data_IF_816811039415
#
_entry.id   IF_816811039415
#
_cell.length_a   1.000
_cell.length_b   1.000
_cell.length_c   1.000
_cell.angle_alpha   90.00
_cell.angle_beta   90.00
_cell.angle_gamma   90.00
#
_symmetry.space_group_name_H-M   'P 1'
#
loop_
_entity.id
_entity.type
_entity.pdbx_description
1 polymer ?
#
# COMPACT_ATOMS: atom_id res chain seq x y z
N UNK A 1 18.41 19.49 7.94
CA UNK A 1 18.72 18.03 8.99
C UNK A 1 19.92 17.83 8.53
N UNK A 2 21.08 17.42 9.17
CA UNK A 2 22.81 16.89 8.88
C UNK A 2 22.15 14.94 8.57
N UNK A 3 23.34 14.52 8.52
CA UNK A 3 23.01 13.26 8.15
C UNK A 3 23.29 12.33 9.49
N UNK A 4 24.03 13.03 10.77
CA UNK A 4 24.08 12.48 11.88
C UNK A 4 22.55 12.47 12.79
N UNK A 5 21.78 13.85 12.18
CA UNK A 5 20.31 13.32 13.14
C UNK A 5 19.31 12.81 11.99
N UNK A 6 19.57 12.87 10.93
CA UNK A 6 18.73 11.46 9.96
C UNK A 6 19.46 9.68 10.38
N UNK A 7 20.24 10.21 10.95
CA UNK A 7 20.78 8.37 11.49
C UNK A 7 20.24 8.39 13.02
N UNK A 8 20.27 9.26 13.23
CA UNK A 8 19.30 8.93 15.25
C UNK A 8 18.35 8.93 14.86
N UNK A 9 17.50 9.42 14.20
CA UNK A 9 16.14 9.23 14.26
C UNK A 9 15.68 7.67 13.10
N UNK A 10 16.15 7.47 12.46
CA UNK A 10 16.48 5.82 11.53
C UNK A 10 16.37 5.01 12.90
N UNK A 11 17.61 5.18 13.80
CA UNK A 11 17.77 4.20 15.50
C UNK A 11 16.41 4.15 16.33
N UNK A 12 15.94 5.42 16.31
CA UNK A 12 14.64 5.60 16.92
C UNK A 12 13.33 5.20 16.35
N UNK A 13 13.43 4.65 15.11
CA UNK A 13 12.35 4.12 14.35
C UNK A 13 12.57 3.07 14.47
N UNK A 14 13.68 2.48 14.32
CA UNK A 14 13.62 0.36 15.02
C UNK A 14 13.29 0.61 16.33
N UNK A 15 14.47 1.34 17.13
CA UNK A 15 13.61 0.91 18.07
C UNK A 15 12.47 1.23 18.84
N UNK A 16 11.40 1.72 17.96
CA UNK A 16 10.06 2.16 17.82
C UNK A 16 9.18 0.81 17.48
N UNK A 17 9.50 -0.04 16.05
CA UNK A 17 9.23 -0.93 15.50
C UNK A 17 9.57 -2.04 16.28
N UNK A 18 10.84 -2.22 16.84
CA UNK A 18 10.37 -3.66 17.90
C UNK A 18 10.27 -3.53 19.49
N UNK A 19 9.60 -2.29 20.22
CA UNK A 19 8.89 -2.06 21.12
C UNK A 19 6.84 -2.17 20.25
N UNK A 20 6.78 -2.20 19.20
CA UNK A 20 5.34 -2.07 18.55
C UNK A 20 5.48 -3.43 18.14
N UNK A 21 6.16 -4.08 17.96
CA UNK A 21 6.51 -5.93 17.47
C UNK A 21 6.56 -6.70 18.51
N UNK A 22 6.74 -6.22 19.84
CA UNK A 22 7.34 -6.81 21.00
C UNK A 22 6.25 -7.74 21.32
N UNK A 23 5.28 -7.49 21.29
CA UNK A 23 4.11 -8.44 21.83
C UNK A 23 3.01 -8.90 20.67
N UNK A 24 2.13 -10.03 21.12
CA UNK A 24 1.21 -10.64 19.98
C UNK A 24 0.25 -10.61 20.49
N UNK A 25 -0.95 -10.51 20.12
CA UNK A 25 -2.05 -10.66 20.06
C UNK A 25 -2.93 -11.53 19.50
N UNK A 26 -3.87 -12.22 19.95
CA UNK A 26 -5.08 -13.19 19.51
C UNK A 26 -5.76 -12.85 18.46
N UNK A 27 -5.92 -11.16 18.19
CA UNK A 27 -6.99 -11.31 17.39
C UNK A 27 -6.19 -10.19 16.36
N UNK A 28 -6.77 -9.72 15.20
CA UNK A 28 -6.30 -8.74 14.03
C UNK A 28 -7.44 -8.14 13.84
N UNK A 29 -7.19 -6.77 14.39
CA UNK A 29 -8.25 -5.79 14.49
C UNK A 29 -7.70 -4.31 14.95
N UNK A 30 -8.04 -3.59 15.50
CA UNK A 30 -7.85 -2.12 16.10
C UNK A 30 -8.18 -2.38 17.55
N UNK A 31 -7.01 -1.76 18.31
CA UNK A 31 -7.42 -1.73 19.57
C UNK A 31 -8.08 -0.40 20.15
N UNK A 32 -9.45 -0.77 21.57
CA UNK A 32 -9.78 0.08 21.86
C UNK A 32 -9.64 0.26 23.22
N UNK A 33 -9.90 0.99 24.23
CA UNK A 33 -10.24 0.68 25.69
C UNK A 33 -11.83 -0.17 25.89
N UNK A 34 -11.06 -0.89 26.94
CA UNK A 34 -12.32 -1.75 27.27
C UNK A 34 -13.54 -0.95 27.73
N UNK A 35 -13.25 0.19 28.49
CA UNK A 35 -14.51 1.43 28.92
C UNK A 35 -15.32 1.74 27.63
N UNK A 36 -15.08 1.48 26.55
CA UNK A 36 -15.41 2.24 25.85
C UNK A 36 -16.78 1.02 24.74
N UNK A 37 -16.92 0.42 25.58
CA UNK A 37 -17.90 -1.31 25.10
C UNK A 37 -18.30 -1.18 23.79
N UNK A 38 -17.05 -1.45 22.74
CA UNK A 38 -17.42 -1.76 21.34
C UNK A 38 -18.03 -2.26 20.96
N UNK A 39 -18.83 -2.82 20.38
CA UNK A 39 -19.74 -3.80 19.67
C UNK A 39 -18.90 -4.67 19.05
N UNK A 40 -19.13 -5.85 19.14
CA UNK A 40 -18.20 -6.73 18.80
C UNK A 40 -16.89 -7.12 18.93
N UNK A 41 -16.31 -6.57 19.92
CA UNK A 41 -14.51 -6.52 20.36
C UNK A 41 -14.48 -7.22 21.49
N UNK A 42 -13.47 -8.27 21.34
CA UNK A 42 -13.14 -8.86 22.52
C UNK A 42 -11.47 -8.70 23.30
N UNK A 43 -11.75 -9.54 24.34
CA UNK A 43 -10.63 -8.83 25.20
C UNK A 43 -9.31 -8.97 24.01
N UNK A 44 -8.22 -7.80 24.69
CA UNK A 44 -6.95 -7.99 23.88
C UNK A 44 -6.22 -8.87 24.32
N UNK A 45 -5.79 -10.34 24.07
CA UNK A 45 -5.17 -11.55 24.81
C UNK A 45 -3.52 -11.44 24.35
N UNK A 46 -2.89 -11.47 25.23
CA UNK A 46 -1.60 -11.71 24.30
C UNK A 46 -1.11 -13.02 24.14
N UNK A 47 -0.51 -13.32 23.01
CA UNK A 47 0.21 -14.97 22.72
C UNK A 47 1.93 -14.70 22.78
N UNK A 48 2.06 -15.12 23.92
CA UNK A 48 3.64 -15.11 23.97
C UNK A 48 4.08 -15.87 25.32
N UNK A 49 5.03 -15.42 25.78
CA UNK A 49 5.92 -15.44 27.14
C UNK A 49 6.25 -14.12 28.11
N UNK A 50 5.29 -13.92 28.83
CA UNK A 50 4.48 -12.34 29.01
C UNK A 50 3.62 -12.77 30.61
N UNK A 51 4.36 -12.31 31.71
CA UNK A 51 4.12 -12.44 33.07
C UNK A 51 2.56 -12.39 33.13
N UNK A 52 1.73 -13.73 33.72
CA UNK A 52 0.41 -13.64 33.74
C UNK A 52 -0.87 -11.94 34.50
N UNK A 53 0.32 -11.27 35.44
CA UNK A 53 -0.27 -10.33 35.80
C UNK A 53 -0.33 -9.03 34.75
N UNK A 54 0.84 -8.87 33.43
CA UNK A 54 0.81 -8.10 32.87
C UNK A 54 -0.57 -8.84 31.20
N UNK A 55 -0.87 -10.18 31.33
CA UNK A 55 -1.70 -10.52 30.49
C UNK A 55 -3.22 -10.36 30.62
N UNK A 56 -3.38 -10.17 31.86
CA UNK A 56 -4.79 -9.51 32.82
C UNK A 56 -4.94 -8.70 32.97
N UNK A 57 -4.17 -7.37 33.15
CA UNK A 57 -3.82 -6.52 32.82
C UNK A 57 -4.52 -5.45 31.44
N UNK A 58 -3.25 -6.09 30.49
CA UNK A 58 -3.98 -5.91 29.04
C UNK A 58 -5.42 -6.47 29.12
N UNK A 59 -5.90 -7.52 29.04
CA UNK A 59 -6.88 -8.38 28.85
C UNK A 59 -7.83 -7.38 29.37
N UNK A 60 -7.82 -6.99 30.55
CA UNK A 60 -8.75 -5.62 31.29
C UNK A 60 -8.70 -4.61 30.87
N UNK A 61 -7.74 -4.05 30.21
CA UNK A 61 -7.53 -2.42 29.98
C UNK A 61 -7.96 -2.27 28.54
N UNK A 62 -7.59 -3.16 27.60
CA UNK A 62 -7.59 -2.75 25.99
C UNK A 62 -8.50 -4.37 25.80
N UNK A 63 -9.28 -3.73 24.43
CA UNK A 63 -10.40 -4.69 23.36
C UNK A 63 -10.02 -4.54 22.39
N UNK A 64 -9.78 -5.67 21.41
CA UNK A 64 -9.45 -5.71 19.78
C UNK A 64 -10.95 -5.73 19.02
N UNK A 65 -11.42 -4.71 18.59
CA UNK A 65 -12.57 -4.37 17.82
C UNK A 65 -12.52 -4.43 16.42
N UNK A 66 -13.67 -3.49 15.81
CA UNK A 66 -13.38 -3.49 14.34
C UNK A 66 -12.17 -2.91 14.07
N UNK A 67 -12.01 -2.60 12.69
CA UNK A 67 -10.66 -2.47 12.20
C UNK A 67 -11.26 -0.75 11.95
N UNK A 68 -10.65 0.19 12.32
CA UNK A 68 -10.51 1.80 11.56
C UNK A 68 -10.06 1.88 11.15
N UNK A 69 -9.22 1.09 10.12
CA UNK A 69 -8.37 1.38 9.08
C UNK A 69 -9.46 2.05 7.71
N UNK A 70 -8.63 2.99 7.38
CA UNK A 70 -9.94 3.69 6.17
C UNK A 70 -10.25 3.12 5.11
N UNK A 71 -9.86 1.79 4.64
CA UNK A 71 -10.38 1.52 3.41
C UNK A 71 -11.58 0.48 3.65
N UNK A 72 -12.10 0.40 5.17
CA UNK A 72 -13.52 0.13 6.11
C UNK A 72 -14.17 1.03 6.05
N UNK A 73 -14.25 2.11 5.74
CA UNK A 73 -15.10 2.82 6.16
C UNK A 73 -14.95 4.51 5.03
N UNK A 74 -14.36 4.48 4.34
CA UNK A 74 -14.08 5.43 2.88
C UNK A 74 -15.75 5.28 1.82
N UNK A 75 -16.10 6.49 1.57
CA UNK A 75 -17.50 6.42 0.60
C UNK A 75 -18.38 5.52 1.31
N UNK A 76 -19.21 4.88 0.22
CA UNK A 76 -20.38 3.91 0.90
C UNK A 76 -20.08 2.60 2.11
N UNK A 77 -18.45 2.55 1.95
CA UNK A 77 -18.39 1.39 2.77
C UNK A 77 -18.27 1.62 4.52
N UNK A 78 -19.31 2.75 4.66
CA UNK A 78 -19.40 3.16 6.30
C UNK A 78 -20.52 2.94 6.44
N UNK A 79 -21.40 2.78 5.19
CA UNK A 79 -23.09 2.50 5.30
C UNK A 79 -23.61 0.85 5.19
N UNK A 80 -22.19 0.11 4.93
CA UNK A 80 -22.59 -0.74 4.49
C UNK A 80 -22.29 -2.41 5.99
N UNK A 81 -23.45 -2.71 5.84
CA UNK A 81 -23.47 -4.34 7.12
C UNK A 81 -22.29 -5.30 6.17
N UNK A 82 -20.97 -4.79 6.71
CA UNK A 82 -19.64 -5.72 6.18
C UNK A 82 -19.08 -6.02 7.49
N UNK A 83 -18.59 -6.80 7.57
CA UNK A 83 -17.79 -7.45 8.49
C UNK A 83 -16.39 -6.62 9.06
N UNK A 84 -15.90 -6.51 10.01
CA UNK A 84 -15.21 -5.48 9.61
C UNK A 84 -14.14 -5.91 10.96
N UNK A 85 -14.05 -7.29 11.49
CA UNK A 85 -13.29 -7.82 12.62
C UNK A 85 -13.83 -7.41 13.38
N UNK A 86 -13.33 -8.32 15.24
CA UNK A 86 -11.68 -8.21 15.19
C UNK A 86 -11.66 -10.08 14.28
N UNK A 87 -10.55 -10.49 13.76
CA UNK A 87 -10.74 -11.60 13.26
C UNK A 87 -9.56 -12.56 14.32
N UNK A 88 -10.08 -13.55 14.01
CA UNK A 88 -8.70 -14.41 14.77
C UNK A 88 -7.79 -14.99 14.31
N UNK A 89 -7.51 -14.97 12.97
CA UNK A 89 -6.31 -15.47 12.04
C UNK A 89 -6.19 -14.43 10.81
N UNK A 90 -5.05 -14.61 10.37
CA UNK A 90 -4.84 -13.33 9.10
C UNK A 90 -5.74 -13.74 8.05
N UNK A 91 -5.50 -15.50 7.86
CA UNK A 91 -6.66 -15.37 6.47
C UNK A 91 -7.94 -15.24 6.67
N UNK A 92 -8.41 -14.79 8.01
CA UNK A 92 -9.91 -14.67 8.12
C UNK A 92 -10.04 -12.69 7.89
N UNK A 93 -8.86 -12.13 8.71
CA UNK A 93 -8.87 -10.99 7.95
C UNK A 93 -8.55 -10.43 6.78
N UNK A 94 -7.90 -11.33 5.87
CA UNK A 94 -7.19 -11.24 4.28
C UNK A 94 -8.65 -11.33 3.82
N UNK A 95 -9.18 -12.62 4.05
CA UNK A 95 -10.80 -12.72 3.24
C UNK A 95 -11.53 -11.46 3.42
N UNK A 96 -11.77 -11.24 4.76
CA UNK A 96 -12.50 -9.95 5.37
C UNK A 96 -12.45 -9.02 4.46
N UNK A 97 -11.11 -8.68 4.08
CA UNK A 97 -10.62 -7.42 2.60
C UNK A 97 -11.54 -7.63 1.53
N UNK A 98 -11.09 -9.42 1.01
CA UNK A 98 -12.01 -9.32 -0.12
C UNK A 98 -13.77 -9.28 -0.11
N UNK A 99 -14.08 -9.71 0.74
CA UNK A 99 -14.92 -9.96 0.83
C UNK A 99 -16.00 -8.38 0.90
N UNK A 100 -15.69 -7.78 1.88
CA UNK A 100 -16.02 -5.79 2.08
C UNK A 100 -16.11 -5.89 0.56
N UNK A 101 -14.77 -5.54 -0.32
CA UNK A 101 -14.46 -4.77 -1.91
C UNK A 101 -15.86 -5.88 -2.74
N UNK A 102 -15.49 -7.19 -2.85
CA UNK A 102 -17.02 -7.55 -3.21
C UNK A 102 -18.64 -6.89 -3.20
N UNK A 103 -18.39 -6.83 -1.88
CA UNK A 103 -19.75 -6.25 -1.43
C UNK A 103 -20.27 -5.26 -1.93
N UNK A 104 -18.72 -3.85 -2.39
CA UNK A 104 -19.12 -2.86 -2.27
C UNK A 104 -18.75 -2.37 -4.01
N UNK A 105 -17.88 -3.44 -5.05
CA UNK A 105 -18.41 -3.34 -5.98
C UNK A 105 -19.54 -3.65 -6.96
N UNK A 106 -20.33 -4.82 -6.20
CA UNK A 106 -21.64 -5.53 -6.38
C UNK A 106 -22.89 -4.23 -6.53
N UNK A 107 -22.48 -3.67 -5.12
CA UNK A 107 -23.99 -2.48 -4.67
C UNK A 107 -24.01 -1.05 -5.45
N UNK A 108 -22.41 -0.63 -5.61
CA UNK A 108 -22.37 1.18 -5.74
C UNK A 108 -21.07 1.10 -7.46
N UNK A 109 -20.02 -0.19 -7.16
CA UNK A 109 -19.34 0.54 -8.53
C UNK A 109 -20.34 0.58 -9.97
N UNK A 110 -20.08 2.07 -10.47
CA UNK A 110 -20.94 2.27 -11.59
C UNK A 110 -19.55 2.49 -12.41
N UNK A 111 -19.90 1.62 -13.99
CA UNK A 111 -19.29 2.03 -14.88
C UNK A 111 -19.04 3.04 -15.72
N UNK A 112 -17.70 4.19 -15.47
CA UNK A 112 -17.70 5.04 -16.44
C UNK A 112 -17.88 5.11 -17.93
N UNK A 113 -17.84 6.33 -18.33
CA UNK A 113 -18.06 6.10 -19.83
C UNK A 113 -17.14 5.49 -20.57
N UNK A 114 -17.45 4.40 -21.80
CA UNK A 114 -16.30 3.27 -22.21
C UNK A 114 -15.04 4.93 -23.00
N UNK A 115 -15.60 5.95 -23.23
CA UNK A 115 -15.03 7.05 -23.94
C UNK A 115 -14.10 7.62 -22.87
N UNK A 116 -14.12 7.85 -21.45
CA UNK A 116 -13.58 8.61 -20.28
C UNK A 116 -11.94 8.39 -20.56
N UNK A 117 -10.98 9.70 -21.12
CA UNK A 117 -9.62 9.43 -21.40
C UNK A 117 -9.40 9.50 -19.59
N UNK A 118 -9.86 9.43 -18.95
CA UNK A 118 -9.22 9.02 -17.33
C UNK A 118 -9.54 7.42 -17.14
N UNK A 119 -10.40 6.95 -18.25
CA UNK A 119 -10.52 5.04 -17.61
C UNK A 119 -9.52 4.46 -18.70
N UNK A 120 -8.56 4.40 -17.99
CA UNK A 120 -7.13 4.02 -18.46
C UNK A 120 -6.46 2.76 -17.44
N UNK A 121 -6.69 1.45 -17.76
CA UNK A 121 -7.30 0.30 -18.98
C UNK A 121 -8.65 0.46 -18.51
N UNK A 122 -9.32 0.12 -20.10
CA UNK A 122 -10.61 -0.42 -19.89
C UNK A 122 -11.00 -1.22 -18.68
N UNK A 123 -10.18 -2.64 -18.26
CA UNK A 123 -10.50 -3.43 -17.54
C UNK A 123 -11.11 -2.87 -16.21
N UNK A 124 -10.12 -1.64 -15.69
CA UNK A 124 -10.84 -1.11 -14.80
C UNK A 124 -12.35 -0.80 -14.33
N UNK A 125 -13.01 -0.40 -15.71
CA UNK A 125 -14.15 0.29 -15.47
C UNK A 125 -15.13 -1.08 -16.00
N UNK A 126 -15.24 -2.50 -15.35
CA UNK A 126 -15.68 -3.40 -15.75
C UNK A 126 -15.82 -4.07 -14.09
N UNK A 127 -16.69 -3.54 -13.05
CA UNK A 127 -16.95 -4.26 -11.97
C UNK A 127 -16.71 -5.90 -12.00
N UNK A 128 -17.41 -6.74 -13.20
CA UNK A 128 -17.28 -8.03 -13.77
C UNK A 128 -15.69 -9.11 -13.19
N UNK A 129 -14.84 -7.81 -14.14
CA UNK A 129 -13.36 -8.40 -13.97
C UNK A 129 -13.01 -8.26 -12.61
N UNK A 130 -13.59 -6.91 -11.85
CA UNK A 130 -12.73 -7.14 -10.44
C UNK A 130 -13.57 -8.46 -9.39
N UNK A 131 -13.98 -8.44 -9.48
CA UNK A 131 -14.84 -10.04 -8.81
C UNK A 131 -14.39 -11.02 -9.36
N UNK A 132 -14.02 -11.23 -10.33
CA UNK A 132 -13.47 -12.41 -10.81
C UNK A 132 -11.77 -12.71 -10.80
N UNK A 133 -11.17 -11.86 -10.77
CA UNK A 133 -9.47 -11.60 -9.79
C UNK A 133 -9.86 -11.52 -8.44
N UNK A 134 -10.77 -11.13 -7.21
CA UNK A 134 -11.15 -11.44 -6.19
C UNK A 134 -11.65 -12.71 -5.48
N UNK A 135 -12.20 -13.26 -6.33
CA UNK A 135 -12.96 -14.65 -6.81
C UNK A 135 -11.49 -15.51 -6.80
N UNK A 136 -10.51 -15.38 -7.57
CA UNK A 136 -9.35 -15.88 -8.03
C UNK A 136 -8.41 -15.85 -6.14
N UNK A 137 -8.35 -14.49 -5.62
CA UNK A 137 -8.12 -14.47 -4.51
C UNK A 137 -8.49 -15.04 -3.81
N UNK A 138 -9.58 -15.30 -3.11
CA UNK A 138 -10.19 -16.06 -2.29
C UNK A 138 -9.90 -17.63 -2.77
N UNK A 139 -9.44 -18.22 -3.65
CA UNK A 139 -8.89 -19.52 -3.59
C UNK A 139 -7.73 -19.35 -3.48
N UNK A 140 -6.58 -18.54 -3.34
CA UNK A 140 -5.59 -18.40 -2.79
C UNK A 140 -4.78 -18.38 -1.62
N UNK A 141 -5.74 -17.20 -1.01
CA UNK A 141 -5.03 -17.06 0.60
C UNK A 141 -5.22 -17.70 1.32
N UNK A 142 -6.13 -19.16 1.85
CA UNK A 142 -6.01 -20.01 2.55
C UNK A 142 -4.70 -20.53 2.73
N UNK A 143 -4.26 -20.77 1.26
CA UNK A 143 -2.54 -21.67 1.03
C UNK A 143 -1.25 -20.47 1.16
N UNK A 144 -1.83 -19.51 1.31
CA UNK A 144 -0.27 -18.37 1.46
C UNK A 144 -0.09 -18.32 2.35
N UNK A 145 -1.45 -18.23 3.54
CA UNK A 145 -0.74 -17.89 4.99
C UNK A 145 -0.49 -19.21 5.79
N UNK A 146 -0.22 -20.44 4.90
CA UNK A 146 0.06 -21.47 5.68
C UNK A 146 2.36 -21.56 5.84
N UNK A 147 2.55 -20.70 6.75
CA UNK A 147 3.68 -20.22 6.89
C UNK A 147 4.42 -19.93 8.05
N UNK A 148 5.15 -19.94 8.42
CA UNK A 148 6.18 -20.28 9.65
C UNK A 148 4.89 -19.05 11.13
N UNK A 149 4.08 -19.07 11.82
CA UNK A 149 3.39 -18.16 12.16
C UNK A 149 4.13 -17.57 13.44
N UNK A 150 5.41 -16.87 13.09
CA UNK A 150 6.64 -15.91 13.41
C UNK A 150 6.28 -14.68 12.21
N UNK A 151 5.61 -15.15 10.86
CA UNK A 151 5.11 -14.27 9.93
C UNK A 151 3.91 -13.05 10.45
N UNK A 152 3.27 -14.50 10.44
CA UNK A 152 2.01 -13.75 10.93
C UNK A 152 1.00 -14.06 12.31
N UNK A 153 1.94 -12.80 13.02
CA UNK A 153 2.31 -12.16 14.39
C UNK A 153 0.93 -10.92 14.47
N UNK A 154 -0.20 -11.26 14.88
CA UNK A 154 -0.80 -9.74 15.25
C UNK A 154 -0.32 -8.79 16.31
N UNK A 155 0.07 -8.07 15.41
CA UNK A 155 1.35 -6.86 16.60
C UNK A 155 1.09 -5.51 15.99
N UNK A 156 1.35 -4.28 17.29
CA UNK A 156 0.71 -3.31 16.60
C UNK A 156 1.94 -2.77 16.05
N UNK A 157 1.99 -2.16 14.40
CA UNK A 157 2.28 -1.89 13.41
C UNK A 157 1.83 -0.62 13.25
N UNK A 158 3.07 0.33 12.75
CA UNK A 158 2.41 1.32 12.07
C UNK A 158 2.65 1.39 10.21
N UNK A 159 1.76 1.08 9.11
CA UNK A 159 1.87 0.90 8.12
C UNK A 159 2.22 1.63 7.24
N UNK A 160 2.21 3.17 7.61
CA UNK A 160 2.95 4.42 6.93
C UNK A 160 4.07 5.12 7.29
N UNK A 161 5.02 4.10 7.81
CA UNK A 161 6.49 4.80 8.21
C UNK A 161 7.34 5.06 6.95
N UNK A 162 6.49 6.24 6.36
CA UNK A 162 7.62 6.71 4.92
C UNK A 162 8.03 8.03 5.51
N UNK A 163 9.19 8.27 4.46
CA UNK A 163 9.96 9.28 5.31
C UNK A 163 9.12 10.60 5.25
N UNK A 164 8.26 10.99 4.33
CA UNK A 164 7.05 12.41 4.25
C UNK A 164 6.84 12.22 5.36
N UNK A 165 6.40 11.34 6.27
CA UNK A 165 5.88 11.20 7.33
C UNK A 165 6.72 11.24 8.93
N UNK A 166 7.70 10.63 8.49
CA UNK A 166 8.57 10.78 9.24
C UNK A 166 9.48 12.33 9.71
N UNK A 167 9.47 12.80 8.37
CA UNK A 167 10.63 14.20 8.45
C UNK A 167 9.36 15.16 8.22
N UNK A 168 9.11 15.52 8.70
CA UNK A 168 7.95 16.88 8.98
C UNK A 168 9.06 18.43 8.92
N UNK A 169 9.92 17.93 7.72
CA UNK A 169 10.75 19.73 7.41
C UNK A 169 9.99 20.22 6.04
N UNK A 170 10.43 21.59 5.70
CA UNK A 170 9.59 21.88 4.86
C UNK A 170 10.79 21.46 3.66
N UNK A 171 11.01 20.51 3.21
CA UNK A 171 11.74 19.70 1.94
C UNK A 171 11.65 18.19 2.74
N UNK A 172 11.00 16.98 1.51
CA UNK A 172 10.88 16.13 1.46
C UNK A 172 12.10 15.20 1.76
N UNK A 173 12.42 14.91 3.24
CA UNK A 173 13.52 14.11 2.77
C UNK A 173 13.15 12.53 3.19
N UNK A 174 13.73 11.46 2.24
CA UNK A 174 13.16 10.61 2.02
C UNK A 174 13.96 9.14 2.74
N UNK A 175 13.66 8.54 3.12
CA UNK A 175 14.11 7.75 4.72
C UNK A 175 13.51 5.75 4.64
N UNK A 176 12.58 5.77 4.30
CA UNK A 176 11.73 4.59 4.06
C UNK A 176 10.91 4.42 3.10
N UNK A 177 11.32 4.80 1.47
CA UNK A 177 10.41 4.19 0.92
C UNK A 177 11.73 4.16 -0.44
N UNK A 178 12.36 3.52 -0.43
CA UNK A 178 13.73 3.32 -1.46
C UNK A 178 13.17 2.50 -2.48
N UNK A 179 12.38 2.68 -3.65
CA UNK A 179 11.99 2.46 -4.78
C UNK A 179 13.46 2.29 -5.93
N UNK A 180 14.36 2.50 -5.81
CA UNK A 180 15.59 2.82 -6.54
C UNK A 180 17.08 1.52 -6.56
N UNK A 181 17.76 1.77 -7.67
CA UNK A 181 18.58 0.61 -7.16
C UNK A 181 19.76 1.35 -6.30
N UNK A 182 20.07 -0.02 -5.40
CA UNK A 182 21.36 0.23 -4.46
C UNK A 182 22.50 0.81 -5.05
N UNK A 183 23.21 1.92 -4.39
CA UNK A 183 23.91 2.77 -5.07
C UNK A 183 24.93 3.20 -3.67
N UNK A 184 26.22 2.24 -3.57
CA UNK A 184 26.35 1.81 -2.28
C UNK A 184 28.12 3.32 -3.04
N UNK A 185 28.57 3.22 -4.11
CA UNK A 185 29.57 3.66 -4.49
C UNK A 185 29.78 4.74 -5.60
N UNK A 186 30.26 6.21 -5.57
CA UNK A 186 30.33 6.87 -6.54
C UNK A 186 31.03 6.33 -7.63
N UNK A 187 29.82 6.38 -8.92
CA UNK A 187 30.04 6.17 -10.30
C UNK A 187 31.81 6.84 -10.84
N UNK A 188 32.50 5.96 -11.46
CA UNK A 188 33.67 6.12 -11.42
C UNK A 188 34.01 7.87 -12.61
N UNK A 189 32.69 7.94 -13.53
CA UNK A 189 32.75 9.24 -14.10
C UNK A 189 31.78 10.49 -13.16
N UNK A 190 31.91 10.56 -12.08
CA UNK A 190 31.32 11.14 -11.17
C UNK A 190 31.75 12.74 -11.38
N UNK A 191 32.86 13.34 -11.31
CA UNK A 191 33.54 14.55 -11.45
C UNK A 191 33.21 14.91 -12.86
N UNK A 192 33.13 14.35 -13.71
CA UNK A 192 32.56 14.81 -15.18
C UNK A 192 31.25 15.40 -15.16
N UNK A 193 30.37 15.04 -14.56
CA UNK A 193 29.01 15.42 -14.07
C UNK A 193 28.25 16.92 -13.87
N UNK A 194 27.30 17.16 -14.35
CA UNK A 194 26.94 18.74 -13.87
C UNK A 194 26.37 18.74 -12.30
N UNK A 195 26.51 19.52 -12.02
CA UNK A 195 26.37 19.70 -10.35
C UNK A 195 24.97 19.00 -9.89
N UNK A 196 23.75 19.14 -11.14
CA UNK A 196 22.43 18.22 -10.53
C UNK A 196 22.36 16.83 -10.68
N UNK A 197 23.24 16.15 -11.58
CA UNK A 197 23.33 14.59 -11.66
C UNK A 197 24.19 14.37 -10.19
N UNK A 198 25.05 15.14 -10.07
CA UNK A 198 26.30 14.89 -8.60
C UNK A 198 25.19 15.32 -7.34
N UNK A 199 24.98 15.68 -7.27
CA UNK A 199 23.41 16.14 -6.36
C UNK A 199 22.61 15.50 -5.99
N UNK A 200 22.31 14.63 -7.05
CA UNK A 200 21.36 13.41 -7.27
C UNK A 200 21.69 11.79 -6.87
N UNK A 201 22.67 11.85 -7.37
CA UNK A 201 23.68 10.60 -6.95
C UNK A 201 24.08 10.67 -5.05
N UNK A 202 24.84 11.73 -5.09
CA UNK A 202 24.73 11.75 -3.74
C UNK A 202 24.45 11.86 -2.79
N UNK A 203 22.30 12.37 -3.24
CA UNK A 203 21.30 11.61 -2.45
C UNK A 203 21.14 10.41 -2.62
N UNK A 204 21.22 10.02 -3.72
CA UNK A 204 20.76 8.55 -3.53
C UNK A 204 22.26 7.36 -2.79
N UNK A 205 23.27 7.37 -2.89
CA UNK A 205 24.26 7.30 -1.80
C UNK A 205 23.75 7.15 -0.60
N UNK A 206 23.23 8.52 -0.49
CA UNK A 206 23.45 8.67 1.16
C UNK A 206 21.81 7.70 1.76
N UNK A 207 20.80 7.88 0.09
CA UNK A 207 19.88 6.89 1.09
C UNK A 207 20.05 5.10 0.91
N UNK A 208 20.90 4.99 0.17
CA UNK A 208 21.32 3.62 0.04
C UNK A 208 22.04 3.08 1.05
N UNK A 209 22.93 3.81 1.51
CA UNK A 209 23.75 3.69 2.90
C UNK A 209 22.20 3.57 4.26
N UNK A 210 21.65 4.86 4.19
CA UNK A 210 20.61 4.76 5.14
C UNK A 210 19.98 3.37 5.36
N UNK A 211 19.00 3.25 4.28
CA UNK A 211 18.55 1.84 4.10
C UNK A 211 19.27 0.42 4.50
N UNK A 212 20.57 0.70 4.18
CA UNK A 212 21.44 -0.72 4.50
C UNK A 212 21.53 -0.62 6.03
N UNK A 213 21.99 0.25 6.43
CA UNK A 213 22.05 1.14 8.34
C UNK A 213 20.66 0.12 8.76
N UNK A 214 19.41 0.73 8.22
CA UNK A 214 18.06 0.38 8.79
C UNK A 214 18.46 -1.08 9.13
N UNK A 215 18.18 -1.72 7.88
CA UNK A 215 18.19 -3.49 7.67
C UNK A 215 19.29 -4.24 8.92
N UNK A 216 20.46 -3.27 8.54
CA UNK A 216 20.95 -4.17 10.00
C UNK A 216 20.88 -3.67 11.52
N UNK A 217 20.55 -2.29 12.01
CA UNK A 217 20.27 -1.89 12.90
C UNK A 217 18.41 -3.31 13.32
N UNK A 218 18.07 -3.44 12.05
CA UNK A 218 16.45 -4.14 12.63
C UNK A 218 16.90 -5.15 12.83
N UNK A 219 17.95 -6.32 12.22
CA UNK A 219 18.59 -7.27 12.22
C UNK A 219 19.32 -7.36 13.71
N UNK A 220 19.61 -6.51 14.31
CA UNK A 220 20.27 -6.77 15.48
C UNK A 220 18.83 -6.66 16.84
N UNK A 221 18.06 -5.52 16.49
CA UNK A 221 17.19 -5.15 17.28
C UNK A 221 15.68 -6.03 17.23
N UNK A 222 15.34 -6.51 16.17
CA UNK A 222 14.13 -7.11 15.69
C UNK A 222 14.34 -8.47 14.71
N UNK A 223 15.25 -9.29 15.50
CA UNK A 223 15.38 -10.19 14.35
C UNK A 223 14.25 -11.14 13.57
N UNK A 224 12.92 -11.43 14.11
CA UNK A 224 11.99 -11.93 13.39
C UNK A 224 11.34 -10.73 12.44
N UNK A 225 11.72 -9.80 12.34
CA UNK A 225 11.07 -8.51 11.42
C UNK A 225 11.84 -8.34 10.15
N UNK A 226 13.46 -8.83 10.59
CA UNK A 226 14.63 -8.47 9.29
C UNK A 226 14.14 -10.08 8.80
N UNK A 227 14.27 -11.13 9.78
CA UNK A 227 13.39 -12.69 8.71
C UNK A 227 12.46 -12.16 7.51
N UNK A 228 11.52 -11.33 7.95
CA UNK A 228 10.16 -11.17 7.47
C UNK A 228 10.97 -10.34 5.85
N UNK A 229 11.65 -9.11 6.07
CA UNK A 229 12.30 -8.41 4.62
C UNK A 229 12.35 -9.33 3.87
N UNK A 230 13.19 -10.52 4.13
CA UNK A 230 13.34 -11.69 3.35
C UNK A 230 12.83 -12.82 3.18
N UNK A 231 11.66 -12.74 3.77
CA UNK A 231 11.08 -13.90 3.40
C UNK A 231 10.80 -14.02 1.68
N UNK A 232 10.71 -15.54 1.06
CA UNK A 232 10.12 -15.69 -0.39
C UNK A 232 9.59 -15.24 -0.89
N UNK A 233 9.25 -14.64 -1.61
CA UNK A 233 8.22 -13.71 -2.28
C UNK A 233 7.29 -13.23 -1.56
N UNK A 234 7.97 -12.25 -0.49
CA UNK A 234 6.89 -11.56 0.55
C UNK A 234 6.73 -10.31 -0.09
N UNK A 235 7.03 -9.66 -0.93
CA UNK A 235 6.69 -8.38 -1.32
C UNK A 235 5.20 -9.21 -2.42
N UNK A 236 5.30 -10.05 -3.16
CA UNK A 236 4.37 -10.56 -3.84
C UNK A 236 2.74 -10.97 -2.87
N UNK A 237 3.28 -11.27 -1.85
CA UNK A 237 2.22 -12.12 -0.64
C UNK A 237 1.58 -10.53 0.18
N UNK A 238 2.58 -9.54 -0.11
CA UNK A 238 1.84 -8.57 1.10
C UNK A 238 1.30 -7.68 -0.01
N UNK A 239 1.46 -7.29 -1.20
CA UNK A 239 1.23 -6.59 -2.29
C UNK A 239 -0.94 -7.19 -2.88
N UNK A 240 -0.28 -8.67 -2.69
CA UNK A 240 -1.84 -9.16 -2.77
C UNK A 240 -2.58 -8.98 -1.66
N UNK A 241 -2.59 -8.98 -0.65
CA UNK A 241 -3.85 -8.93 0.48
C UNK A 241 -4.04 -7.05 0.55
N UNK A 242 -2.94 -6.26 0.26
CA UNK A 242 -3.29 -5.18 -0.01
C UNK A 242 -3.85 -4.50 -1.22
N UNK A 243 -3.67 -4.55 -2.43
CA UNK A 243 -4.19 -4.35 -3.62
C UNK A 243 -5.07 -4.83 -3.41
N UNK A 244 -5.93 -6.53 -2.92
CA UNK A 244 -7.19 -6.60 -2.85
C UNK A 244 -8.39 -5.97 -2.00
N UNK A 245 -7.90 -5.13 -1.19
CA UNK A 245 -8.71 -4.09 -0.35
C UNK A 245 -8.95 -2.85 -0.76
N UNK A 246 -8.61 -2.71 -2.44
CA UNK A 246 -9.15 -1.43 -2.98
C UNK A 246 -9.11 -1.45 -4.25
N UNK A 247 -9.24 -2.48 -5.21
CA UNK A 247 -8.87 -3.00 -6.72
C UNK A 247 -9.94 -1.50 -7.52
N UNK A 248 -10.67 -0.87 -6.59
CA UNK A 248 -11.60 -0.21 -7.74
C UNK A 248 -10.48 1.22 -7.63
N UNK A 249 -9.82 1.84 -6.63
CA UNK A 249 -9.40 3.23 -6.32
C UNK A 249 -7.57 2.93 -6.75
N UNK A 250 -7.19 1.71 -6.31
CA UNK A 250 -6.02 1.17 -6.17
C UNK A 250 -5.66 0.28 -7.09
N UNK A 251 -6.06 0.32 -8.54
CA UNK A 251 -5.66 -0.35 -9.84
C UNK A 251 -5.82 -1.81 -9.97
N UNK A 252 -6.68 -2.08 -10.99
CA UNK A 252 -6.84 -3.54 -11.33
C UNK A 252 -5.54 -4.02 -11.39
N UNK A 253 -4.60 -3.26 -12.49
CA UNK A 253 -3.48 -4.01 -13.42
C UNK A 253 -2.70 -4.33 -12.07
N UNK A 254 -1.89 -3.57 -11.28
CA UNK A 254 -1.37 -4.08 -10.36
C UNK A 254 -1.85 -4.81 -9.44
N UNK A 255 -3.44 -5.30 -8.94
CA UNK A 255 -3.81 -6.50 -8.59
C UNK A 255 -3.85 -7.82 -9.48
N UNK A 256 -4.05 -7.40 -10.53
CA UNK A 256 -3.70 -8.62 -11.64
C UNK A 256 -2.70 -8.83 -11.77
N UNK A 257 -1.48 -8.22 -11.72
CA UNK A 257 0.09 -8.63 -12.14
C UNK A 257 0.55 -9.45 -10.23
N UNK A 258 -0.10 -9.24 -9.50
CA UNK A 258 0.46 -9.63 -7.96
C UNK A 258 -0.41 -11.34 -8.64
N UNK A 259 -1.46 -11.49 -8.57
CA UNK A 259 -2.29 -12.61 -8.83
C UNK A 259 -1.18 -13.64 -9.66
N UNK A 260 -1.11 -13.10 -11.15
CA UNK A 260 -0.29 -13.37 -12.39
C UNK A 260 1.22 -14.05 -11.12
N UNK A 261 1.43 -13.41 -10.71
CA UNK A 261 2.65 -13.83 -10.18
C UNK A 261 2.58 -14.20 -9.09
N UNK A 262 1.49 -14.64 -8.24
CA UNK A 262 1.63 -15.59 -7.39
C UNK A 262 1.44 -17.60 -8.05
N UNK A 263 0.59 -17.41 -9.54
CA UNK A 263 0.59 -18.19 -10.21
C UNK A 263 1.86 -18.58 -10.69
N UNK A 264 2.72 -17.91 -11.16
CA UNK A 264 4.21 -18.51 -11.78
C UNK A 264 4.83 -18.91 -11.07
N UNK A 265 5.13 -18.41 -9.43
CA UNK A 265 6.11 -18.73 -8.57
C UNK A 265 5.66 -20.06 -7.61
N UNK A 266 4.56 -19.83 -7.72
CA UNK A 266 3.64 -20.76 -7.45
C UNK A 266 4.21 -21.76 -6.27
N UNK A 267 5.52 -22.66 -6.84
CA UNK A 267 6.10 -23.68 -6.32
C UNK A 267 6.78 -23.26 -5.87
N UNK A 268 7.48 -21.95 -5.48
CA UNK A 268 8.74 -21.83 -5.03
C UNK A 268 8.15 -20.94 -3.63
N UNK A 269 7.11 -20.87 -3.74
CA UNK A 269 5.81 -20.22 -2.62
C UNK A 269 6.06 -21.25 -1.27
N UNK A 270 6.45 -22.21 -0.64
CA UNK A 270 6.48 -23.63 -0.27
C UNK A 270 5.19 -23.59 0.10
N UNK A 271 4.21 -23.52 -0.52
CA UNK A 271 2.76 -23.48 -0.12
C UNK A 271 2.52 -25.26 -0.52
N UNK A 272 1.84 -26.19 -0.19
CA UNK A 272 1.41 -27.38 -0.49
C UNK A 272 0.01 -27.37 -1.66
N UNK A 273 0.55 -28.48 -2.61
CA UNK A 273 -0.23 -28.39 -3.60
C UNK A 273 -0.31 -27.96 -4.73
N UNK A 274 -1.30 -27.92 -6.19
CA UNK A 274 -1.05 -27.03 -7.43
C UNK A 274 -1.91 -26.15 -7.11
N UNK A 275 -1.31 -24.84 -7.95
CA UNK A 275 -1.74 -23.66 -7.80
C UNK A 275 -3.33 -23.13 -7.79
N UNK A 276 -4.33 -23.05 -7.01
CA UNK A 276 -6.07 -23.19 -7.11
C UNK A 276 -6.39 -22.30 -8.13
N UNK A 277 -5.44 -21.30 -9.18
CA UNK A 277 -5.81 -20.20 -10.47
C UNK A 277 -4.70 -20.69 -11.19
N UNK A 278 -5.28 -20.02 -12.44
CA UNK A 278 -4.92 -20.40 -14.00
C UNK A 278 -5.17 -18.92 -14.22
N UNK A 279 -4.20 -18.45 -15.16
CA UNK A 279 -4.14 -17.20 -16.38
C UNK A 279 -4.22 -17.88 -17.54
N UNK A 280 -4.68 -17.93 -18.60
CA UNK A 280 -4.59 -18.09 -20.22
C UNK A 280 -3.90 -17.59 -20.53
N UNK A 281 -3.10 -18.00 -21.66
CA UNK A 281 -2.20 -17.11 -22.83
C UNK A 281 -3.31 -15.45 -23.34
N UNK A 282 -4.25 -15.97 -23.66
CA UNK A 282 -5.75 -14.65 -23.72
C UNK A 282 -5.53 -13.85 -22.19
N UNK A 283 -5.35 -14.10 -21.19
CA UNK A 283 -5.33 -13.59 -20.18
C UNK A 283 -4.51 -12.43 -19.79
N UNK A 284 -3.05 -13.38 -19.79
CA UNK A 284 -2.00 -12.84 -20.32
C UNK A 284 -1.40 -11.66 -21.21
N UNK A 285 -2.08 -12.22 -22.58
CA UNK A 285 -1.93 -11.06 -23.61
C UNK A 285 -3.04 -9.84 -23.48
N UNK A 286 -3.91 -10.06 -22.52
CA UNK A 286 -5.13 -8.87 -22.03
C UNK A 286 -4.46 -7.77 -21.15
N UNK A 287 -3.63 -8.87 -20.28
CA UNK A 287 -2.95 -8.25 -19.64
C UNK A 287 -1.90 -7.06 -19.70
N UNK A 288 -0.66 -7.41 -20.31
CA UNK A 288 0.46 -7.00 -21.18
C UNK A 288 -0.08 -5.51 -21.78
N UNK A 289 -1.66 -5.79 -22.08
CA UNK A 289 -2.30 -4.29 -23.04
C UNK A 289 -2.85 -3.45 -22.16
N UNK A 290 -3.13 -3.87 -21.18
CA UNK A 290 -3.92 -3.15 -19.88
C UNK A 290 -2.31 -2.03 -19.01
N UNK A 291 -1.17 -3.17 -19.30
CA UNK A 291 0.10 -2.58 -18.31
C UNK A 291 0.44 -1.47 -19.08
N UNK A 292 0.69 -2.02 -20.45
CA UNK A 292 1.06 -0.90 -21.24
C UNK A 292 0.24 0.56 -21.21
N UNK A 293 -0.95 0.68 -21.19
CA UNK A 293 -1.71 1.64 -21.24
C UNK A 293 -1.55 2.25 -19.67
N UNK A 294 -1.29 1.46 -18.74
CA UNK A 294 -1.12 1.82 -17.35
C UNK A 294 0.08 2.40 -17.58
N UNK A 295 1.14 2.31 -17.94
CA UNK A 295 2.31 2.69 -17.69
C UNK A 295 2.66 4.09 -18.53
N UNK A 296 2.15 4.44 -19.07
CA UNK A 296 1.64 5.47 -20.49
C UNK A 296 1.05 6.42 -19.11
N UNK A 297 0.00 5.95 -18.34
CA UNK A 297 -0.41 6.83 -17.33
C UNK A 297 0.69 7.29 -16.38
N UNK A 298 1.48 6.09 -15.59
CA UNK A 298 2.82 6.17 -14.66
C UNK A 298 3.42 7.01 -15.13
N UNK A 299 4.06 6.82 -16.74
CA UNK A 299 4.87 7.93 -17.54
C UNK A 299 4.33 9.40 -17.38
N UNK A 300 3.06 9.65 -17.65
CA UNK A 300 2.73 11.06 -17.83
C UNK A 300 3.05 11.62 -16.08
N UNK A 301 2.58 10.86 -15.35
CA UNK A 301 2.62 11.11 -13.51
C UNK A 301 4.13 11.08 -12.97
N UNK A 302 4.88 10.44 -13.50
CA UNK A 302 6.33 10.44 -13.19
C UNK A 302 7.26 11.77 -14.12
N UNK A 303 6.78 12.35 -15.06
CA UNK A 303 6.89 13.70 -16.08
C UNK A 303 6.34 14.65 -14.92
N UNK A 304 5.29 14.60 -14.64
CA UNK A 304 4.72 15.96 -13.98
C UNK A 304 5.10 15.89 -12.46
N UNK A 305 6.11 14.85 -11.69
CA UNK A 305 6.60 14.61 -10.70
C UNK A 305 7.39 16.21 -9.58
N UNK A 306 7.67 17.26 -10.44
CA UNK A 306 8.11 18.36 -10.12
C UNK A 306 7.23 19.48 -10.13
N UNK A 307 6.23 19.50 -10.75
CA UNK A 307 4.51 19.60 -10.85
C UNK A 307 4.29 19.58 -9.70
N UNK A 308 3.86 17.97 -9.37
CA UNK A 308 2.96 17.22 -8.30
C UNK A 308 3.71 16.54 -7.62
N UNK A 309 3.79 16.23 -6.47
CA UNK A 309 3.92 14.99 -6.09
C UNK A 309 2.59 14.06 -6.37
N UNK A 310 3.02 12.62 -6.36
CA UNK A 310 1.74 11.62 -6.79
C UNK A 310 0.90 11.66 -5.73
N UNK A 311 1.51 11.82 -4.32
CA UNK A 311 0.38 11.99 -2.96
C UNK A 311 -0.28 13.15 -3.29
N UNK A 312 -0.22 14.25 -3.98
CA UNK A 312 -0.87 14.90 -4.56
C UNK A 312 -0.05 16.58 -3.41
N UNK A 313 1.06 16.42 -3.06
CA UNK A 313 1.37 17.18 -2.58
C UNK A 313 2.25 18.32 -3.33
N UNK A 314 2.16 19.11 -2.61
CA UNK A 314 3.36 20.57 -3.13
C UNK A 314 3.46 21.54 -2.38
N UNK A 315 4.65 21.88 -2.56
CA UNK A 315 5.20 23.33 -1.52
C UNK A 315 4.41 24.44 -2.01
N UNK A 316 3.89 25.51 -0.82
CA UNK A 316 3.29 26.90 -1.13
C UNK A 316 3.92 27.56 -2.16
N UNK A 317 5.53 28.11 -1.76
CA UNK A 317 6.12 28.45 -2.75
C UNK A 317 5.79 28.27 -4.53
N UNK A 318 5.39 26.80 -4.78
CA UNK A 318 5.57 26.35 -6.17
C UNK A 318 4.08 26.21 -6.30
N UNK A 319 2.86 26.41 -5.47
CA UNK A 319 1.71 25.83 -5.99
C UNK A 319 0.82 26.60 -6.78
N UNK A 320 1.42 27.94 -7.13
CA UNK A 320 0.67 28.80 -7.77
C UNK A 320 0.85 27.98 -9.52
N UNK A 321 2.42 27.60 -10.03
CA UNK A 321 2.39 27.32 -11.21
C UNK A 321 2.17 26.03 -11.31
N UNK A 322 1.97 24.46 -10.09
CA UNK A 322 1.00 23.64 -10.66
C UNK A 322 -0.44 24.18 -10.54
N UNK A 323 -1.02 24.86 -10.23
CA UNK A 323 -2.73 24.97 -10.15
C UNK A 323 -2.66 25.28 -11.78
N UNK A 324 -1.63 26.30 -12.50
CA UNK A 324 -1.34 27.24 -13.42
C UNK A 324 -1.88 25.72 -14.40
N UNK A 325 -0.78 24.69 -14.35
CA UNK A 325 -0.45 23.56 -15.24
C UNK A 325 -2.32 22.85 -15.17
N UNK A 326 -2.60 22.88 -14.23
CA UNK A 326 -4.11 22.00 -13.71
C UNK A 326 -5.26 22.78 -14.46
N UNK A 327 -5.35 23.99 -14.60
CA UNK A 327 -5.99 24.88 -15.45
C UNK A 327 -5.74 24.83 -16.83
N UNK A 328 -4.71 24.22 -17.23
CA UNK A 328 -4.35 24.27 -19.08
C UNK A 328 -4.83 23.46 -19.25
N UNK A 329 -4.38 22.05 -18.34
CA UNK A 329 -4.61 20.64 -18.68
C UNK A 329 -6.36 20.02 -18.62
N UNK A 330 -6.92 21.22 -17.82
CA UNK A 330 -8.32 21.15 -17.76
C UNK A 330 -9.04 21.78 -19.07
N UNK A 331 -8.61 23.34 -19.52
CA UNK A 331 -8.71 23.31 -20.90
C UNK A 331 -8.64 22.25 -21.93
N UNK A 332 -7.58 21.99 -21.81
CA UNK A 332 -7.36 20.78 -22.90
C UNK A 332 -8.33 19.63 -23.13
N UNK A 333 -8.03 18.98 -21.79
CA UNK A 333 -9.53 18.46 -21.49
C UNK A 333 -11.19 18.85 -22.48
N UNK A 334 -11.77 19.68 -21.57
CA UNK A 334 -12.54 20.41 -22.12
C UNK A 334 -12.75 20.89 -23.66
N UNK A 335 -11.74 21.14 -24.43
CA UNK A 335 -11.65 21.20 -26.15
C UNK A 335 -12.11 20.06 -26.59
N UNK A 336 -11.99 18.61 -25.85
CA UNK A 336 -11.59 17.40 -26.64
C UNK A 336 -12.94 16.80 -26.00
N UNK A 337 -13.61 16.65 -25.18
CA UNK A 337 -15.10 16.01 -24.61
C UNK A 337 -15.95 16.67 -24.88
N UNK A 338 -16.95 15.68 -25.05
CA UNK A 338 -18.61 15.86 -25.35
C UNK A 338 -19.80 15.81 -24.52
N UNK A 339 -21.21 16.17 -24.50
CA UNK A 339 -22.08 15.82 -23.66
C UNK A 339 -21.63 15.73 -22.33
N UNK A 340 -22.14 14.16 -21.67
CA UNK A 340 -22.21 14.28 -20.65
C UNK A 340 -21.07 14.22 -19.88
N UNK A 341 -20.04 13.28 -20.90
CA UNK A 341 -18.32 13.73 -20.46
C UNK A 341 -17.78 14.63 -19.68
N UNK A 342 -18.02 15.72 -20.32
CA UNK A 342 -17.78 17.26 -20.31
C UNK A 342 -18.53 17.64 -18.70
N UNK A 343 -19.67 17.44 -18.83
CA UNK A 343 -20.33 17.58 -17.36
C UNK A 343 -19.67 17.61 -16.21
N UNK A 344 -19.66 15.82 -16.27
CA UNK A 344 -18.71 15.63 -15.37
C UNK A 344 -17.18 15.55 -14.72
N UNK A 345 -16.59 15.77 -16.08
CA UNK A 345 -15.29 16.49 -16.11
C UNK A 345 -15.29 18.24 -15.50
N UNK A 346 -15.78 18.46 -15.87
CA UNK A 346 -16.56 20.34 -15.34
C UNK A 346 -16.49 20.19 -14.21
N UNK A 347 -17.58 19.21 -13.67
CA UNK A 347 -17.73 18.93 -12.11
C UNK A 347 -16.30 18.64 -11.53
N UNK A 348 -15.87 17.62 -11.69
CA UNK A 348 -15.05 17.23 -10.84
C UNK A 348 -13.27 17.69 -10.73
N UNK A 349 -12.89 18.52 -11.86
CA UNK A 349 -12.40 19.66 -11.94
C UNK A 349 -12.53 21.33 -11.86
N UNK A 350 -13.15 21.34 -11.07
CA UNK A 350 -13.95 22.84 -10.64
C UNK A 350 -12.91 23.32 -9.74
N UNK A 351 -12.23 23.04 -9.12
CA UNK A 351 -10.72 23.70 -8.49
C UNK A 351 -9.79 24.21 -9.31
N UNK A 352 -9.92 23.90 -10.67
CA UNK A 352 -8.90 24.52 -11.71
C UNK A 352 -9.82 25.45 -12.66
N UNK A 353 -10.82 26.30 -12.09
CA UNK A 353 -11.51 27.25 -12.76
C UNK A 353 -10.52 28.27 -13.23
N UNK A 354 -9.58 28.81 -12.35
CA UNK A 354 -9.28 30.21 -12.15
C UNK A 354 -8.94 30.57 -13.18
#
# INVERSE_FOLDING_TARGET
MTSDSKLAVMREVVSLEAKLSSLSFSHYGSIYFASDSVEGAVPAQIIGDVSPELKEKIARTFTIGPSVDRSFWNKERSTMNISRGPCSSPEGYAISICHREIAWIRQFAVPKAPDDPLCIPTAQNSPQEHVLLLEKYLKVVPRLFNIDRKFTRSVIWHSDLHSSNIFVDARPSRLVDYQGDILLKRPDNFDDLDDKRKTEIKQQIFKSILFQLYLIETGERNPILAETFNLDHGKARRLLVEYAGDTCDDDIVSFRETLINIERYWKELEVEGDCPIHFTEEDLRKHSQDAERWNEVQDFFNHIEGVVKRDGWKSSETYEAALQFFVDLRKVGLRNMKWKEREDFERQTRWAEK
#
